data_IF_297715101891
#
_entry.id   IF_297715101891
#
_cell.length_a   1.000
_cell.length_b   1.000
_cell.length_c   1.000
_cell.angle_alpha   90.00
_cell.angle_beta   90.00
_cell.angle_gamma   90.00
#
_symmetry.space_group_name_H-M   'P 1'
#
loop_
_entity.id
_entity.type
_entity.pdbx_description
1 polymer ?
#
# COMPACT_ATOMS: atom_id res chain seq x y z
N UNK A 1 -5.41 13.35 15.14
CA UNK A 1 -4.10 13.77 14.52
C UNK A 1 -4.77 14.99 13.90
N UNK A 2 -5.85 15.30 12.90
CA UNK A 2 -6.52 16.48 11.83
C UNK A 2 -6.93 17.46 12.99
N UNK A 3 -7.74 16.90 14.05
CA UNK A 3 -7.56 18.07 14.82
C UNK A 3 -7.18 18.43 15.51
N UNK A 4 -5.57 17.91 15.92
CA UNK A 4 -4.82 18.47 16.53
C UNK A 4 -4.05 19.56 15.71
N UNK A 5 -4.15 19.37 14.10
CA UNK A 5 -3.47 20.33 13.07
C UNK A 5 -4.30 21.02 12.83
N UNK A 6 -5.22 20.97 13.27
CA UNK A 6 -6.70 22.57 13.17
C UNK A 6 -6.80 23.10 14.55
N UNK A 7 -6.01 23.05 15.37
CA UNK A 7 -5.53 23.55 16.74
C UNK A 7 -6.68 23.34 18.00
N UNK A 8 -7.15 21.78 17.78
CA UNK A 8 -8.06 21.26 18.39
C UNK A 8 -7.21 20.16 19.17
N UNK A 9 -7.09 20.28 20.93
CA UNK A 9 -6.24 19.36 21.40
C UNK A 9 -7.15 18.43 22.17
N UNK A 10 -6.51 17.05 22.28
CA UNK A 10 -6.92 15.74 22.45
C UNK A 10 -8.27 16.31 23.93
N UNK A 11 -7.47 17.11 24.59
CA UNK A 11 -7.82 17.73 26.22
C UNK A 11 -9.31 18.60 26.07
N UNK A 12 -9.60 19.05 24.91
CA UNK A 12 -10.56 19.86 24.19
C UNK A 12 -11.44 19.36 23.94
N UNK A 13 -11.54 18.20 22.76
CA UNK A 13 -12.58 17.03 22.40
C UNK A 13 -12.88 16.10 23.52
N UNK A 14 -11.99 16.12 24.49
CA UNK A 14 -12.82 15.30 25.31
C UNK A 14 -13.65 15.84 26.43
N UNK A 15 -13.48 17.34 26.87
CA UNK A 15 -13.71 18.55 27.61
C UNK A 15 -15.51 18.30 26.94
N UNK A 16 -16.08 17.54 25.82
CA UNK A 16 -17.10 17.85 24.81
C UNK A 16 -17.49 19.17 24.37
N UNK A 17 -18.73 19.33 24.00
CA UNK A 17 -19.05 20.46 23.03
C UNK A 17 -18.75 20.78 21.43
N UNK A 18 -18.16 19.54 21.09
CA UNK A 18 -18.18 19.88 19.90
C UNK A 18 -19.28 18.57 19.01
N UNK A 19 -19.56 19.36 17.76
CA UNK A 19 -20.34 18.85 16.58
C UNK A 19 -19.39 18.24 15.43
N UNK A 20 -18.88 17.16 15.66
CA UNK A 20 -17.73 16.85 14.69
C UNK A 20 -18.42 15.93 13.25
N UNK A 21 -18.74 16.50 11.92
CA UNK A 21 -18.99 16.40 10.57
C UNK A 21 -18.32 16.08 10.23
N UNK A 22 -18.39 14.44 9.26
CA UNK A 22 -17.68 13.80 8.69
C UNK A 22 -17.97 13.50 7.40
N UNK A 23 -17.29 13.43 6.07
CA UNK A 23 -17.34 12.39 5.16
C UNK A 23 -18.00 11.38 5.14
N UNK A 24 -17.99 10.58 6.03
CA UNK A 24 -18.75 9.29 6.09
C UNK A 24 -20.81 9.29 5.61
N UNK A 25 -21.00 8.45 4.97
CA UNK A 25 -21.42 8.07 4.22
C UNK A 25 -22.59 7.18 4.30
N UNK A 26 -23.97 7.24 5.38
CA UNK A 26 -24.52 5.83 5.93
C UNK A 26 -24.92 5.05 4.84
N UNK A 27 -25.56 5.22 3.77
CA UNK A 27 -25.86 4.43 2.63
C UNK A 27 -24.81 3.74 1.98
N UNK A 28 -23.08 4.38 2.05
CA UNK A 28 -22.26 3.16 1.48
C UNK A 28 -21.38 2.71 2.73
N UNK A 29 -22.01 2.98 4.09
CA UNK A 29 -21.18 2.41 5.04
C UNK A 29 -21.59 1.10 5.38
N UNK A 30 -23.24 1.29 5.59
CA UNK A 30 -23.86 0.29 6.47
C UNK A 30 -23.95 -1.54 4.85
N UNK A 31 -23.48 -1.02 3.68
CA UNK A 31 -23.54 -2.05 2.84
C UNK A 31 -21.97 -2.73 2.51
N UNK A 32 -21.26 -1.59 3.06
CA UNK A 32 -19.86 -2.33 3.04
C UNK A 32 -19.64 -3.20 3.77
N UNK A 33 -20.08 -2.86 5.55
CA UNK A 33 -19.85 -3.54 6.67
C UNK A 33 -20.69 -4.97 6.77
N UNK A 34 -22.03 -5.05 6.15
CA UNK A 34 -22.90 -6.26 5.67
C UNK A 34 -22.00 -7.02 4.91
N UNK A 35 -21.57 -6.52 3.67
CA UNK A 35 -20.22 -7.12 3.17
C UNK A 35 -19.24 -8.13 3.77
N UNK A 36 -18.48 -7.17 4.09
CA UNK A 36 -17.44 -7.72 5.28
C UNK A 36 -17.89 -8.52 6.35
N UNK A 37 -18.80 -8.66 6.94
CA UNK A 37 -19.91 -9.34 8.08
C UNK A 37 -20.07 -10.71 7.58
N UNK A 38 -20.90 -10.95 5.86
CA UNK A 38 -21.35 -11.79 5.40
C UNK A 38 -20.11 -12.06 5.02
N UNK A 39 -18.93 -12.46 4.29
CA UNK A 39 -18.11 -12.94 4.11
C UNK A 39 -16.71 -13.31 5.18
N UNK A 40 -16.41 -12.47 5.79
CA UNK A 40 -15.21 -12.72 6.92
C UNK A 40 -15.75 -12.61 8.32
N UNK A 41 -15.95 -13.70 8.87
CA UNK A 41 -16.16 -14.36 10.22
C UNK A 41 -15.54 -13.73 11.03
N UNK A 42 -16.14 -12.78 12.17
CA UNK A 42 -15.48 -11.78 13.20
C UNK A 42 -14.39 -12.63 14.17
N UNK A 43 -15.01 -14.01 14.60
CA UNK A 43 -14.26 -14.89 15.47
C UNK A 43 -13.00 -15.97 15.00
N UNK A 44 -12.80 -15.34 13.15
CA UNK A 44 -11.77 -16.36 12.95
C UNK A 44 -10.23 -15.60 13.64
N UNK A 45 -9.37 -16.18 14.14
CA UNK A 45 -8.40 -15.55 14.93
C UNK A 45 -7.46 -15.48 13.49
N UNK A 46 -6.93 -14.38 13.47
CA UNK A 46 -5.33 -13.96 12.79
C UNK A 46 -5.92 -13.38 11.33
N UNK A 47 -7.14 -13.65 11.06
CA UNK A 47 -8.15 -12.57 9.88
C UNK A 47 -8.60 -11.45 10.42
N UNK A 48 -8.37 -10.35 9.18
CA UNK A 48 -8.86 -9.54 9.00
C UNK A 48 -9.39 -9.01 7.94
N UNK A 49 -10.70 -8.79 7.84
CA UNK A 49 -10.52 -7.87 6.63
C UNK A 49 -11.46 -6.26 5.97
N UNK A 50 -10.33 -5.88 5.86
CA UNK A 50 -10.88 -4.01 5.87
C UNK A 50 -11.33 -4.05 4.41
N UNK A 51 -12.02 -2.83 4.12
CA UNK A 51 -12.55 -1.73 3.68
C UNK A 51 -12.56 -0.50 3.50
N UNK A 52 -11.95 0.24 2.66
CA UNK A 52 -12.05 1.54 2.63
C UNK A 52 -12.66 2.10 1.40
N UNK A 53 -14.01 3.14 1.43
CA UNK A 53 -14.03 4.05 0.20
C UNK A 53 -14.02 5.18 0.14
N UNK A 54 -13.35 5.73 -1.24
CA UNK A 54 -12.97 7.03 -1.18
C UNK A 54 -13.67 8.07 -2.43
N UNK A 55 -13.80 8.80 -2.93
CA UNK A 55 -14.84 9.13 -3.87
C UNK A 55 -13.68 9.60 -4.40
N UNK A 56 -13.09 9.86 -6.05
CA UNK A 56 -12.02 10.27 -6.57
C UNK A 56 -12.95 12.09 -6.61
N UNK A 57 -11.51 13.19 -6.68
CA UNK A 57 -12.07 14.47 -6.98
C UNK A 57 -10.99 15.11 -7.27
N UNK A 58 -11.74 16.29 -8.21
CA UNK A 58 -10.59 17.50 -8.78
C UNK A 58 -10.23 17.94 -6.84
N UNK A 59 -10.86 18.32 -6.23
CA UNK A 59 -10.99 19.09 -5.48
C UNK A 59 -10.77 18.79 -3.34
N UNK A 60 -11.03 17.44 -3.66
CA UNK A 60 -11.03 16.70 -2.45
C UNK A 60 -11.16 14.85 -2.94
N UNK A 61 -10.43 14.11 -1.63
CA UNK A 61 -10.87 12.64 -1.80
C UNK A 61 -11.61 12.40 -0.83
N UNK A 62 -13.14 12.53 -0.67
CA UNK A 62 -14.03 12.30 0.68
C UNK A 62 -13.56 10.72 0.89
N UNK A 63 -13.54 10.40 1.97
CA UNK A 63 -13.80 8.95 2.44
C UNK A 63 -15.39 8.57 3.13
N UNK A 64 -15.86 8.11 2.40
CA UNK A 64 -17.26 8.04 2.61
C UNK A 64 -17.87 6.57 3.42
N UNK A 65 -16.84 6.18 3.25
CA UNK A 65 -16.79 4.35 4.22
C UNK A 65 -15.27 3.95 4.54
N UNK A 66 -15.43 3.03 5.68
CA UNK A 66 -14.29 2.63 6.67
C UNK A 66 -15.06 1.39 7.47
N UNK A 67 -14.81 0.13 7.19
CA UNK A 67 -15.15 -1.28 7.84
C UNK A 67 -13.94 -2.04 8.11
N UNK A 68 -14.08 -2.93 9.40
CA UNK A 68 -13.41 -4.20 9.46
C UNK A 68 -14.31 -5.27 10.05
N UNK A 69 -14.29 -6.79 9.96
CA UNK A 69 -14.67 -7.30 10.22
C UNK A 69 -14.46 -7.56 11.88
N UNK A 70 -13.36 -7.11 12.32
CA UNK A 70 -13.01 -6.65 13.66
C UNK A 70 -13.65 -5.45 14.26
N UNK A 71 -13.86 -5.73 15.60
CA UNK A 71 -14.58 -4.69 16.50
C UNK A 71 -13.49 -4.02 17.20
N UNK A 72 -13.67 -3.00 17.50
CA UNK A 72 -12.90 -2.45 18.14
C UNK A 72 -13.36 -2.63 19.91
N UNK A 73 -12.01 -2.46 20.61
CA UNK A 73 -12.47 -3.22 21.93
C UNK A 73 -11.25 -4.19 22.49
N UNK A 74 -11.01 -4.12 23.67
CA UNK A 74 -10.43 -5.37 24.47
C UNK A 74 -9.92 -6.70 24.57
N UNK A 75 -11.89 -7.24 24.15
CA UNK A 75 -11.53 -8.63 24.07
C UNK A 75 -11.52 -9.67 23.33
N UNK A 76 -10.02 -10.07 23.34
CA UNK A 76 -9.50 -11.00 21.82
C UNK A 76 -10.04 -11.81 21.73
N UNK A 77 -10.92 -12.70 23.10
CA UNK A 77 -11.88 -14.01 22.48
C UNK A 77 -13.45 -13.33 21.61
N UNK A 78 -13.57 -12.42 21.93
CA UNK A 78 -14.69 -12.26 20.92
C UNK A 78 -13.95 -11.49 20.05
N UNK A 79 -12.66 -11.33 19.31
CA UNK A 79 -12.15 -10.84 17.98
C UNK A 79 -12.01 -9.36 17.63
N UNK A 80 -11.86 -8.73 18.97
CA UNK A 80 -11.51 -7.36 19.23
C UNK A 80 -10.30 -7.15 18.96
N UNK A 81 -10.08 -5.94 18.61
CA UNK A 81 -8.69 -5.42 18.43
C UNK A 81 -9.01 -3.95 18.71
N UNK A 82 -7.96 -3.01 19.97
CA UNK A 82 -7.23 -1.98 19.78
C UNK A 82 -7.20 -1.16 18.84
N UNK A 83 -6.29 -1.92 17.45
CA UNK A 83 -5.85 -1.16 16.19
C UNK A 83 -7.07 -0.92 15.09
N UNK A 84 -6.50 0.01 15.18
CA UNK A 84 -8.08 0.65 13.88
C UNK A 84 -7.40 0.45 12.64
N UNK A 85 -8.07 -0.56 11.93
CA UNK A 85 -7.13 -1.67 10.83
C UNK A 85 -7.54 -0.79 9.29
N UNK A 86 -8.66 -0.01 9.39
CA UNK A 86 -8.99 0.66 8.24
C UNK A 86 -7.99 1.70 8.20
N UNK A 87 -7.05 2.37 9.21
CA UNK A 87 -5.73 3.23 9.11
C UNK A 87 -5.01 3.32 9.82
N UNK A 88 -4.26 1.76 9.58
CA UNK A 88 -3.20 1.69 10.20
C UNK A 88 -2.06 0.72 9.61
N UNK A 89 -1.03 1.07 9.72
CA UNK A 89 -0.30 -0.25 9.01
C UNK A 89 0.09 -1.25 9.47
N UNK A 90 -0.74 -2.54 8.18
CA UNK A 90 -1.06 -3.85 8.64
C UNK A 90 0.02 -4.40 8.05
N UNK A 91 0.75 -5.81 8.73
CA UNK A 91 2.06 -6.76 7.98
C UNK A 91 1.49 -7.38 6.85
N UNK A 92 2.46 -7.90 6.27
CA UNK A 92 1.92 -8.61 5.46
C UNK A 92 2.35 -8.05 3.96
N UNK A 93 2.03 -6.37 3.71
CA UNK A 93 2.09 -6.00 2.34
C UNK A 93 0.57 -5.88 1.83
N UNK A 94 0.76 -5.02 0.68
CA UNK A 94 -0.38 -5.57 -0.76
C UNK A 94 0.19 -5.81 -1.60
N UNK A 95 1.38 -6.41 -1.94
CA UNK A 95 1.79 -7.80 -2.97
C UNK A 95 1.69 -6.89 -4.33
N UNK A 96 1.03 -6.87 -5.77
CA UNK A 96 1.33 -6.92 -6.60
C UNK A 96 0.80 -5.32 -6.66
N UNK A 97 -0.19 -4.91 -5.89
CA UNK A 97 -0.71 -3.56 -6.26
C UNK A 97 0.53 -2.53 -6.01
N UNK A 98 1.61 -2.48 -5.34
CA UNK A 98 2.89 -1.53 -5.66
C UNK A 98 3.31 -1.56 -7.53
N UNK A 99 3.34 -2.81 -8.08
CA UNK A 99 3.18 -2.60 -9.26
C UNK A 99 3.17 -1.38 -9.96
N UNK A 100 2.19 -0.61 -9.56
CA UNK A 100 1.66 0.54 -10.27
C UNK A 100 2.58 1.73 -9.77
N UNK A 101 2.93 1.58 -8.82
CA UNK A 101 3.71 3.16 -8.23
C UNK A 101 5.43 2.45 -9.30
N UNK A 102 5.64 1.48 -9.46
CA UNK A 102 6.87 1.18 -10.69
C UNK A 102 6.36 1.51 -11.85
N UNK A 103 5.42 1.39 -12.07
CA UNK A 103 5.14 1.56 -13.63
C UNK A 103 4.38 3.57 -13.44
N UNK A 104 4.32 3.99 -12.49
CA UNK A 104 3.90 5.31 -12.38
C UNK A 104 5.34 5.88 -12.88
N UNK A 105 6.10 6.10 -12.05
CA UNK A 105 7.42 6.39 -11.92
C UNK A 105 8.29 5.92 -13.29
N UNK A 106 7.46 5.28 -14.00
CA UNK A 106 8.56 4.77 -15.38
C UNK A 106 7.62 6.03 -16.07
N UNK A 107 6.62 5.71 -16.24
CA UNK A 107 5.72 6.82 -16.95
C UNK A 107 6.43 8.30 -16.88
N UNK A 108 6.08 8.64 -15.48
CA UNK A 108 7.20 10.08 -15.55
C UNK A 108 7.74 9.95 -15.73
N UNK A 109 8.79 8.90 -16.29
CA UNK A 109 10.50 9.55 -16.79
C UNK A 109 10.27 9.16 -18.34
N UNK A 110 8.81 9.12 -18.94
CA UNK A 110 8.77 9.52 -20.30
C UNK A 110 8.36 8.19 -21.08
N UNK A 111 8.49 6.66 -20.17
CA UNK A 111 7.93 5.71 -20.79
C UNK A 111 6.57 5.63 -21.20
N UNK A 112 5.75 5.04 -22.47
CA UNK A 112 4.92 4.97 -23.01
C UNK A 112 4.28 3.95 -22.48
N UNK A 113 2.64 3.73 -22.32
CA UNK A 113 2.23 2.80 -21.59
C UNK A 113 2.04 1.46 -22.52
N UNK A 114 2.29 1.78 -23.79
CA UNK A 114 2.36 0.97 -25.14
C UNK A 114 3.94 0.06 -24.92
N UNK A 115 4.58 1.07 -24.45
CA UNK A 115 6.42 0.57 -24.19
C UNK A 115 6.64 -1.07 -23.85
N UNK A 116 7.44 -1.74 -24.86
CA UNK A 116 6.89 -3.53 -24.24
C UNK A 116 8.18 -3.65 -23.20
N UNK A 117 7.80 -4.62 -22.08
CA UNK A 117 8.66 -4.96 -20.94
C UNK A 117 8.90 -6.34 -21.10
N UNK A 118 10.47 -6.41 -21.25
CA UNK A 118 10.60 -8.36 -21.18
C UNK A 118 10.21 -8.99 -19.99
N UNK A 119 9.92 -10.10 -20.24
CA UNK A 119 9.25 -11.08 -19.22
C UNK A 119 10.41 -11.92 -19.24
N UNK A 120 11.56 -12.25 -18.54
CA UNK A 120 12.67 -12.98 -18.39
C UNK A 120 11.32 -14.54 -16.92
N UNK A 121 11.88 -15.36 -17.40
CA UNK A 121 11.54 -16.82 -16.69
C UNK A 121 12.13 -16.35 -15.31
N UNK A 122 13.07 -15.79 -15.02
CA UNK A 122 13.78 -15.51 -14.06
C UNK A 122 14.70 -14.19 -14.46
N UNK A 123 14.80 -13.10 -12.87
CA UNK A 123 15.58 -12.03 -12.59
C UNK A 123 16.32 -12.01 -11.32
N UNK A 124 17.80 -11.85 -12.13
CA UNK A 124 18.55 -12.00 -10.63
C UNK A 124 19.03 -10.67 -10.60
N UNK A 125 20.01 -10.10 -9.71
CA UNK A 125 20.47 -8.49 -9.47
C UNK A 125 21.08 -8.29 -8.22
N UNK A 126 22.19 -8.05 -8.10
CA UNK A 126 23.07 -7.50 -7.09
C UNK A 126 22.43 -6.02 -6.45
N UNK A 127 23.08 -5.79 -5.18
CA UNK A 127 22.33 -4.47 -4.64
C UNK A 127 21.25 -4.06 -4.76
N UNK A 128 20.10 -5.28 -5.11
CA UNK A 128 18.85 -4.36 -4.58
C UNK A 128 18.07 -5.40 -3.77
N UNK A 129 18.72 -5.62 -2.38
CA UNK A 129 18.47 -6.42 -1.63
C UNK A 129 18.93 -8.39 -1.54
N UNK A 130 18.40 -9.05 -1.24
CA UNK A 130 18.93 -10.48 -1.06
C UNK A 130 17.96 -11.36 -1.01
N UNK A 131 17.83 -12.40 -1.34
CA UNK A 131 17.07 -13.52 -1.50
C UNK A 131 16.10 -13.85 -2.40
N UNK A 132 14.78 -14.11 -1.89
CA UNK A 132 13.54 -14.36 -2.62
C UNK A 132 13.43 -15.62 -3.47
N UNK A 133 13.58 -16.15 -5.00
CA UNK A 133 13.56 -17.35 -5.62
C UNK A 133 14.49 -18.70 -4.87
N UNK A 134 14.02 -19.73 -4.84
CA UNK A 134 14.58 -21.16 -4.58
C UNK A 134 16.22 -20.69 -5.16
N UNK A 135 17.16 -21.37 -4.82
CA UNK A 135 19.05 -21.49 -5.41
C UNK A 135 19.16 -19.97 -5.52
N UNK A 136 19.03 -18.65 -4.94
CA UNK A 136 19.57 -17.71 -4.86
C UNK A 136 20.88 -16.92 -4.63
N UNK A 137 21.69 -16.96 -5.45
CA UNK A 137 22.79 -16.87 -4.88
C UNK A 137 23.34 -15.21 -3.39
N UNK A 138 23.92 -15.73 -2.99
CA UNK A 138 24.28 -14.99 -2.03
C UNK A 138 24.24 -13.39 -2.19
N UNK A 139 23.87 -12.84 -1.64
CA UNK A 139 23.71 -11.04 -1.69
C UNK A 139 23.21 -10.81 -3.22
N UNK A 140 22.51 -11.67 -3.22
CA UNK A 140 21.67 -11.61 -4.63
C UNK A 140 20.07 -11.46 -4.33
N UNK A 141 19.51 -10.58 -5.09
CA UNK A 141 18.16 -10.89 -5.48
C UNK A 141 17.16 -11.25 -6.70
N UNK A 142 16.50 -12.38 -6.15
CA UNK A 142 16.01 -13.42 -7.12
C UNK A 142 14.57 -13.04 -7.42
N UNK A 143 14.17 -13.14 -8.72
CA UNK A 143 12.54 -13.11 -8.68
C UNK A 143 12.12 -14.12 -10.03
N UNK A 144 10.67 -14.84 -9.54
CA UNK A 144 10.63 -16.14 -10.76
C UNK A 144 9.22 -15.30 -10.36
N UNK A 145 8.12 -15.50 -11.88
CA UNK A 145 6.89 -15.94 -11.70
C UNK A 145 6.25 -17.05 -11.64
N UNK A 146 4.62 -17.00 -11.09
CA UNK A 146 4.24 -17.94 -10.57
C UNK A 146 3.41 -19.13 -11.73
N UNK A 147 4.03 -18.34 -13.34
CA UNK A 147 3.29 -18.83 -14.31
C UNK A 147 4.22 -18.73 -15.01
N UNK A 148 4.45 -19.20 -16.71
CA UNK A 148 4.70 -18.84 -17.63
C UNK A 148 4.17 -17.48 -18.46
N UNK A 149 4.93 -16.83 -19.17
CA UNK A 149 4.54 -15.68 -19.49
C UNK A 149 4.68 -15.55 -20.85
N UNK A 150 3.66 -15.01 -21.91
CA UNK A 150 4.60 -14.21 -22.95
C UNK A 150 6.03 -13.10 -22.69
N UNK A 151 6.34 -13.25 -23.36
CA UNK A 151 7.74 -12.34 -23.81
C UNK A 151 7.96 -11.73 -25.07
N UNK A 152 8.27 -10.37 -25.52
CA UNK A 152 8.19 -9.16 -24.60
C UNK A 152 6.12 -8.87 -24.68
N UNK A 153 6.13 -8.27 -23.55
CA UNK A 153 4.53 -7.51 -23.69
C UNK A 153 5.02 -6.41 -23.13
N UNK A 154 3.46 -5.40 -23.98
CA UNK A 154 3.36 -3.87 -23.21
C UNK A 154 3.09 -3.56 -21.99
N UNK A 155 3.51 -2.69 -21.38
CA UNK A 155 3.32 -1.75 -20.12
C UNK A 155 1.77 -2.45 -19.70
N UNK A 156 0.60 -1.88 -20.15
CA UNK A 156 -0.29 -2.29 -19.88
C UNK A 156 -1.24 -3.40 -19.77
N UNK A 157 -0.74 -4.57 -20.73
CA UNK A 157 -1.17 -6.09 -20.58
C UNK A 157 0.11 -6.39 -19.38
N UNK A 158 1.16 -6.07 -19.05
CA UNK A 158 1.86 -6.55 -17.94
C UNK A 158 1.35 -6.34 -16.89
N UNK A 159 0.99 -4.81 -16.45
CA UNK A 159 0.23 -4.44 -15.34
C UNK A 159 -1.29 -5.26 -15.23
N UNK A 160 -1.85 -5.57 -16.22
CA UNK A 160 -3.38 -6.64 -15.70
C UNK A 160 -3.33 -8.16 -15.82
N UNK A 161 -1.67 -8.29 -16.36
CA UNK A 161 -1.24 -9.64 -16.14
C UNK A 161 -0.57 -10.46 -14.77
N UNK A 162 0.20 -9.03 -14.12
CA UNK A 162 1.39 -8.96 -13.06
C UNK A 162 2.13 -9.94 -13.39
N UNK A 163 3.11 -9.98 -14.03
CA UNK A 163 4.99 -11.16 -13.83
C UNK A 163 5.45 -10.25 -13.38
N UNK A 164 5.66 -11.02 -12.20
CA UNK A 164 6.96 -10.88 -11.13
C UNK A 164 8.30 -10.57 -11.49
N UNK A 165 9.01 -10.68 -13.19
CA UNK A 165 9.89 -10.64 -13.37
C UNK A 165 10.19 -9.41 -14.36
N UNK A 166 9.10 -9.04 -14.68
CA UNK A 166 8.99 -8.03 -15.83
C UNK A 166 9.45 -6.85 -14.96
N UNK A 167 8.19 -6.87 -13.19
CA UNK A 167 8.60 -5.36 -12.59
C UNK A 167 9.87 -5.54 -11.90
N UNK A 168 10.10 -6.54 -11.95
CA UNK A 168 11.54 -7.08 -10.90
C UNK A 168 12.38 -6.39 -12.03
N UNK A 169 12.56 -6.47 -12.92
CA UNK A 169 13.59 -5.72 -14.17
C UNK A 169 12.75 -4.04 -14.82
N UNK A 170 11.84 -3.87 -14.20
CA UNK A 170 11.64 -2.40 -14.40
C UNK A 170 12.18 -1.50 -13.34
N UNK A 171 11.67 -1.88 -12.02
CA UNK A 171 12.18 -1.29 -10.83
C UNK A 171 14.01 -1.20 -11.19
N UNK A 172 14.40 -1.98 -11.25
CA UNK A 172 16.00 -1.93 -11.67
C UNK A 172 16.40 -0.98 -12.53
N UNK A 173 15.21 -0.50 -13.51
CA UNK A 173 15.65 0.39 -14.37
C UNK A 173 15.32 1.86 -13.77
N UNK A 174 14.54 1.93 -13.23
CA UNK A 174 13.61 3.08 -12.88
C UNK A 174 14.18 3.85 -11.37
N UNK A 175 14.54 2.37 -10.71
CA UNK A 175 15.20 3.02 -9.52
C UNK A 175 14.48 2.86 -8.22
N UNK A 176 14.77 2.29 -6.91
CA UNK A 176 13.86 1.97 -5.54
C UNK A 176 13.38 3.13 -5.28
N UNK A 177 14.49 3.84 -5.13
CA UNK A 177 14.13 5.50 -4.55
C UNK A 177 12.89 6.49 -5.72
N UNK A 178 12.57 6.14 -7.15
CA UNK A 178 12.05 6.99 -7.33
C UNK A 178 10.74 6.53 -7.34
N UNK A 179 10.61 4.88 -7.27
CA UNK A 179 9.30 4.10 -7.48
C UNK A 179 8.81 4.68 -5.37
N UNK A 180 9.40 4.46 -4.43
CA UNK A 180 9.38 4.76 -3.33
C UNK A 180 8.56 6.26 -3.22
N UNK A 181 9.48 7.88 -4.30
CA UNK A 181 9.00 9.07 -4.04
C UNK A 181 7.65 8.62 -4.55
N UNK A 182 7.21 7.74 -5.81
CA UNK A 182 5.94 8.06 -6.39
C UNK A 182 4.82 7.44 -5.68
N UNK A 183 5.18 6.44 -4.76
CA UNK A 183 4.00 5.94 -3.64
C UNK A 183 3.69 6.89 -2.77
N UNK A 184 4.50 7.82 -2.33
CA UNK A 184 4.35 8.96 -1.38
C UNK A 184 3.59 10.00 -2.59
N UNK A 185 4.02 10.42 -3.13
CA UNK A 185 3.01 10.84 -3.81
C UNK A 185 1.78 10.83 -4.40
N UNK A 186 1.88 9.65 -4.56
CA UNK A 186 0.12 9.09 -5.24
C UNK A 186 -0.84 8.85 -3.77
N UNK A 187 0.14 8.84 -2.75
CA UNK A 187 -0.64 8.67 -0.98
C UNK A 187 -0.65 8.17 -0.27
N UNK A 188 0.52 7.01 -0.42
CA UNK A 188 0.97 6.64 0.51
C UNK A 188 1.84 7.11 1.94
N UNK A 189 1.45 7.96 2.19
CA UNK A 189 1.98 9.20 3.13
C UNK A 189 2.58 8.50 4.58
N UNK A 190 2.03 7.80 5.13
CA UNK A 190 2.53 6.92 5.98
C UNK A 190 3.76 6.59 6.12
N UNK A 191 4.17 6.38 5.26
CA UNK A 191 5.59 5.83 4.66
C UNK A 191 7.15 6.99 4.95
N UNK A 192 6.51 8.19 4.78
CA UNK A 192 7.13 9.38 4.94
C UNK A 192 7.13 9.65 6.43
N UNK A 193 6.97 9.03 7.17
CA UNK A 193 6.32 9.35 8.80
C UNK A 193 7.89 8.62 9.09
N UNK A 194 8.30 9.75 10.31
CA UNK A 194 9.36 9.35 11.34
C UNK A 194 8.69 7.83 12.50
N UNK A 195 10.06 7.01 12.15
CA UNK A 195 9.54 5.57 13.05
C UNK A 195 8.89 5.04 12.32
N UNK A 196 8.25 4.95 11.21
CA UNK A 196 7.26 4.10 10.47
C UNK A 196 8.17 2.55 10.37
N UNK A 197 9.38 2.70 10.22
CA UNK A 197 10.72 1.29 10.15
C UNK A 197 10.87 0.60 11.02
N UNK A 198 10.10 1.00 12.21
CA UNK A 198 10.27 0.40 13.70
C UNK A 198 10.20 -1.31 13.59
N UNK A 199 9.41 -1.59 12.80
CA UNK A 199 9.49 -3.53 13.01
C UNK A 199 10.33 -4.05 12.33
N UNK A 200 10.99 -3.50 11.36
CA UNK A 200 12.67 -3.42 10.32
C UNK A 200 13.74 -2.90 10.87
N UNK A 201 13.91 -1.99 11.97
CA UNK A 201 14.89 -1.37 12.30
C UNK A 201 14.46 -1.13 14.00
N UNK A 202 14.19 -1.43 15.28
CA UNK A 202 13.50 -1.05 16.16
C UNK A 202 14.31 -0.45 17.10
N UNK A 203 15.62 0.30 16.98
CA UNK A 203 16.62 1.19 17.20
C UNK A 203 16.82 2.10 16.61
N UNK A 204 15.46 2.60 15.43
CA UNK A 204 15.65 3.72 14.34
C UNK A 204 14.66 4.30 14.82
N UNK A 205 14.69 5.34 14.61
CA UNK A 205 13.21 6.91 13.52
C UNK A 205 13.28 6.70 12.52
N UNK A 206 13.61 5.77 11.75
CA UNK A 206 13.54 6.25 10.39
C UNK A 206 11.95 5.79 10.14
N UNK A 207 11.75 6.95 8.78
CA UNK A 207 10.81 6.37 8.38
C UNK A 207 11.00 4.83 7.51
N UNK A 208 9.98 4.05 6.94
CA UNK A 208 9.61 3.53 5.83
C UNK A 208 10.36 3.52 4.59
N UNK A 209 10.47 4.45 4.54
CA UNK A 209 10.62 5.44 2.59
C UNK A 209 12.37 5.33 2.60
N UNK A 210 12.58 5.52 3.73
CA UNK A 210 13.92 5.95 4.39
C UNK A 210 14.96 4.56 4.14
N UNK A 211 14.33 3.68 5.07
CA UNK A 211 15.04 1.68 5.25
C UNK A 211 14.36 1.76 3.85
N UNK A 212 13.32 1.43 2.69
CA UNK A 212 13.06 0.97 1.84
C UNK A 212 14.43 1.66 0.88
N UNK A 213 14.86 2.44 0.61
CA UNK A 213 15.26 3.92 -0.01
C UNK A 213 17.26 3.60 0.19
N UNK A 214 17.55 3.48 1.82
CA UNK A 214 18.74 3.03 2.37
C UNK A 214 19.18 1.49 1.76
N UNK A 215 17.90 0.69 2.21
CA UNK A 215 18.40 -0.76 1.52
C UNK A 215 18.24 -1.13 0.31
N UNK A 216 18.45 -0.58 -0.57
CA UNK A 216 17.66 -0.34 -1.83
C UNK A 216 17.06 -1.33 -2.16
N UNK A 217 15.93 -1.82 -1.66
CA UNK A 217 15.04 -2.61 -1.79
C UNK A 217 13.94 -2.87 -2.88
N UNK A 218 14.64 -3.64 -4.29
CA UNK A 218 14.07 -4.20 -5.18
C UNK A 218 12.49 -4.77 -5.32
N UNK A 219 12.55 -6.02 -4.17
CA UNK A 219 11.54 -6.29 -3.74
C UNK A 219 10.50 -4.89 -3.39
N UNK A 220 10.42 -3.88 -3.03
CA UNK A 220 9.32 -2.95 -2.63
C UNK A 220 8.29 -2.59 -3.93
N UNK A 221 8.14 -3.10 -5.80
CA UNK A 221 7.72 -3.30 -6.54
C UNK A 221 6.94 -4.54 -6.32
N UNK A 222 6.58 -5.37 -5.33
CA UNK A 222 6.27 -6.93 -5.44
C UNK A 222 5.60 -6.63 -4.17
N UNK A 223 5.67 -5.42 -3.31
CA UNK A 223 4.54 -5.02 -2.48
C UNK A 223 4.45 -6.08 -0.64
N UNK A 224 6.10 -6.29 -0.37
CA UNK A 224 6.09 -7.01 0.78
C UNK A 224 5.86 -6.16 2.03
N UNK A 225 5.77 -5.20 1.65
CA UNK A 225 5.27 -4.01 2.86
C UNK A 225 4.66 -4.10 3.32
N UNK A 226 5.11 -3.45 4.79
CA UNK A 226 3.35 -2.95 5.73
C UNK A 226 2.46 -1.84 4.68
N UNK A 227 1.38 -1.85 5.05
CA UNK A 227 0.20 -1.16 4.10
C UNK A 227 -0.57 -0.38 4.93
N UNK A 228 -1.37 0.48 4.30
CA UNK A 228 -2.30 1.28 4.98
C UNK A 228 -3.82 1.01 4.00
N UNK A 229 -4.73 0.39 4.08
CA UNK A 229 -5.93 0.29 3.38
C UNK A 229 -6.36 1.56 2.88
N UNK A 230 -6.51 2.24 3.75
CA UNK A 230 -7.26 3.86 3.51
C UNK A 230 -6.07 4.52 2.34
N UNK A 231 -5.08 4.68 2.60
CA UNK A 231 -4.00 4.88 1.90
C UNK A 231 -3.97 4.35 0.12
N UNK A 232 -3.92 3.02 0.36
CA UNK A 232 -4.22 2.56 -0.88
C UNK A 232 -5.23 3.12 -1.57
N UNK A 233 -5.94 3.06 -1.07
CA UNK A 233 -7.58 3.47 -1.49
C UNK A 233 -7.63 4.80 -1.94
N UNK A 234 -6.79 5.79 -1.30
CA UNK A 234 -6.58 7.43 -1.58
C UNK A 234 -5.34 7.06 -3.07
N UNK A 235 -4.86 6.29 -2.94
CA UNK A 235 -3.80 5.88 -4.47
C UNK A 235 -4.54 5.76 -5.23
N UNK A 236 -5.95 4.91 -5.25
CA UNK A 236 -6.28 4.54 -6.59
C UNK A 236 -7.30 6.07 -6.81
N UNK A 237 -8.03 6.51 -5.88
CA UNK A 237 -8.30 7.76 -6.51
C UNK A 237 -8.06 8.77 -6.57
N UNK A 238 -6.40 8.93 -6.81
CA UNK A 238 -5.11 10.04 -6.95
C UNK A 238 -5.14 9.35 -8.90
N UNK A 239 -5.32 8.17 -9.23
CA UNK A 239 -4.96 7.92 -10.44
C UNK A 239 -6.18 8.15 -11.40
N UNK A 240 -7.30 7.21 -10.08
CA UNK A 240 -8.85 7.91 -11.31
C UNK A 240 -8.85 9.45 -11.44
N UNK A 241 -8.42 10.40 -10.72
CA UNK A 241 -8.55 11.92 -10.85
C UNK A 241 -7.71 12.33 -11.60
N UNK A 242 -6.88 11.30 -12.73
CA UNK A 242 -6.21 12.23 -13.17
C UNK A 242 -4.44 12.45 -12.62
N UNK A 243 -4.00 12.28 -11.47
CA UNK A 243 -3.18 12.16 -10.65
C UNK A 243 -3.28 13.59 -9.65
N UNK A 244 -4.21 13.89 -9.37
CA UNK A 244 -4.98 15.16 -8.57
C UNK A 244 -5.05 14.59 -6.98
N UNK A 245 -4.47 15.37 -6.12
CA UNK A 245 -4.58 14.39 -5.20
C UNK A 245 -4.91 15.85 -3.80
#
# INVERSE_FOLDING_TARGET
EYLSRAGISKEQVARGGYVIHTTLDPDVQAPIKEAIDSFANPNVQGIASVMSVIKPGSDAHPVLAMASNRTYGLNADLGETMRPQPFSLVGDGAGSIFKTFTVAAALEMGMGISADLEVPGRFQTKGMGSGGAKGCPKETWCVVNVAPYRSPMNVSTALATSPNTAFAKLISQVGVSRTVDMAIKLGLRSYAEPGTARDYDPDSNESLADFVKRQNLGSFTLGPIEVNALELSNVAATLASGGVW
#
